data_IF_783457048404
#
_entry.id   IF_783457048404
#
_cell.length_a   1.000
_cell.length_b   1.000
_cell.length_c   1.000
_cell.angle_alpha   90.00
_cell.angle_beta   90.00
_cell.angle_gamma   90.00
#
_symmetry.space_group_name_H-M   'P 1'
#
loop_
_entity.id
_entity.type
_entity.pdbx_description
1 polymer ?
#
# COMPACT_ATOMS: atom_id res chain seq x y z
N UNK A 1 4.13 12.02 26.33
CA UNK A 1 5.50 12.59 26.51
C UNK A 1 5.95 14.47 27.13
N UNK A 2 7.16 14.23 27.45
CA UNK A 2 7.72 15.42 27.94
C UNK A 2 8.33 16.20 26.47
N UNK A 3 9.07 17.32 26.37
CA UNK A 3 10.00 18.38 25.32
C UNK A 3 11.11 17.10 25.22
N UNK A 4 11.61 16.49 26.03
CA UNK A 4 12.85 16.09 25.59
C UNK A 4 12.65 14.72 25.01
N UNK A 5 11.48 14.17 25.38
CA UNK A 5 11.21 12.59 24.24
C UNK A 5 10.14 13.19 23.12
N UNK A 6 9.94 14.64 22.63
CA UNK A 6 9.67 14.88 21.71
C UNK A 6 10.85 15.58 20.75
N UNK A 7 11.92 16.16 21.46
CA UNK A 7 13.16 16.32 20.53
C UNK A 7 13.88 15.16 20.02
N UNK A 8 13.62 14.16 20.69
CA UNK A 8 14.50 12.68 20.82
C UNK A 8 14.14 12.03 19.48
N UNK A 9 12.54 12.24 19.59
CA UNK A 9 11.39 11.01 18.48
C UNK A 9 11.67 11.99 17.47
N UNK A 10 11.48 13.10 17.48
CA UNK A 10 11.99 14.20 15.71
C UNK A 10 13.18 13.99 15.22
N UNK A 11 14.43 13.39 15.94
CA UNK A 11 15.80 13.38 15.49
C UNK A 11 15.83 12.45 14.86
N UNK A 12 14.41 11.29 15.31
CA UNK A 12 14.90 9.51 14.73
C UNK A 12 14.04 10.56 13.44
N UNK A 13 13.48 11.33 12.63
CA UNK A 13 12.59 11.56 11.48
C UNK A 13 13.12 11.80 10.53
N UNK A 14 13.01 11.85 9.34
CA UNK A 14 13.62 11.98 7.73
C UNK A 14 13.08 13.32 7.62
N UNK A 15 14.09 14.62 6.56
CA UNK A 15 14.05 15.93 6.47
C UNK A 15 13.02 15.74 5.10
N UNK A 16 11.71 14.76 5.10
CA UNK A 16 10.99 14.39 4.18
C UNK A 16 9.89 14.86 4.16
N UNK A 17 8.63 15.05 2.91
CA UNK A 17 7.38 15.72 3.29
C UNK A 17 6.70 14.12 3.94
N UNK A 18 5.70 14.31 4.01
CA UNK A 18 4.56 13.47 4.84
C UNK A 18 3.78 13.38 5.74
N UNK A 19 3.26 12.39 6.92
CA UNK A 19 2.25 12.40 7.29
C UNK A 19 3.12 11.86 9.23
N UNK A 20 3.07 12.31 10.05
CA UNK A 20 3.43 11.71 11.36
C UNK A 20 2.05 11.87 12.46
N UNK A 21 2.01 10.55 13.13
CA UNK A 21 0.57 10.13 14.38
C UNK A 21 1.19 10.40 15.50
N UNK A 22 0.80 11.23 16.31
CA UNK A 22 0.75 10.79 18.20
C UNK A 22 -0.06 10.03 18.15
N UNK A 23 0.57 8.60 19.14
CA UNK A 23 -0.05 7.55 19.65
C UNK A 23 -0.11 6.94 20.81
N UNK A 24 -0.77 6.65 21.85
CA UNK A 24 -0.85 6.21 22.97
C UNK A 24 -1.23 4.73 23.08
N UNK A 25 0.05 4.32 23.10
CA UNK A 25 0.05 2.30 22.98
C UNK A 25 -0.31 1.92 21.71
N UNK A 26 -2.01 1.30 20.88
CA UNK A 26 -2.47 1.29 19.67
C UNK A 26 -3.32 2.07 19.59
N UNK A 27 -3.77 3.62 20.14
CA UNK A 27 -4.63 4.54 19.53
C UNK A 27 -4.04 5.48 18.97
N UNK A 28 -3.86 6.24 17.91
CA UNK A 28 -3.74 7.09 17.33
C UNK A 28 -4.23 8.13 18.14
N UNK A 29 -3.76 9.47 18.76
CA UNK A 29 -4.59 10.29 19.47
C UNK A 29 -4.35 11.72 18.20
N UNK A 30 -3.79 11.61 17.17
CA UNK A 30 -3.27 12.89 16.40
C UNK A 30 -3.17 12.54 14.80
N UNK A 31 -3.24 13.01 14.12
CA UNK A 31 -2.76 12.68 12.79
C UNK A 31 -2.51 14.42 12.21
N UNK A 32 -1.02 14.25 11.31
CA UNK A 32 -1.15 15.81 10.79
C UNK A 32 0.04 15.65 9.58
N UNK A 33 -0.36 16.08 8.39
CA UNK A 33 0.87 16.63 7.35
C UNK A 33 2.06 17.23 7.23
N UNK A 34 3.73 16.88 7.33
CA UNK A 34 4.59 17.64 7.38
C UNK A 34 5.44 18.37 5.79
N UNK A 35 5.60 18.81 5.46
CA UNK A 35 6.43 18.93 4.68
C UNK A 35 7.97 18.94 4.41
N UNK A 36 8.24 19.21 5.79
CA UNK A 36 9.65 18.49 6.32
C UNK A 36 9.31 17.76 7.78
N UNK A 37 9.05 16.78 7.81
CA UNK A 37 8.56 15.78 9.36
C UNK A 37 9.28 15.99 10.55
N UNK A 38 10.88 16.34 10.45
CA UNK A 38 11.51 15.92 11.62
C UNK A 38 11.34 17.36 12.27
N UNK A 39 11.05 18.77 11.68
CA UNK A 39 10.84 20.30 11.84
C UNK A 39 9.59 20.01 12.60
N UNK A 40 8.77 19.40 11.61
CA UNK A 40 7.22 19.63 12.20
C UNK A 40 7.11 18.59 13.34
N UNK A 41 7.35 17.54 13.37
CA UNK A 41 7.64 16.94 15.32
C UNK A 41 8.04 17.54 16.13
N UNK A 42 9.41 18.36 15.99
CA UNK A 42 9.90 18.90 16.71
C UNK A 42 9.39 20.18 17.41
N UNK A 43 8.60 20.88 16.55
CA UNK A 43 7.85 21.96 16.67
C UNK A 43 6.82 21.54 18.05
N UNK A 44 6.81 20.24 18.30
CA UNK A 44 5.69 19.59 19.65
C UNK A 44 6.57 20.16 21.12
N UNK A 45 7.79 20.33 21.10
CA UNK A 45 8.41 20.27 21.93
C UNK A 45 7.95 21.87 23.00
N UNK A 46 7.23 22.46 21.97
CA UNK A 46 6.94 23.87 22.79
C UNK A 46 5.45 23.89 22.42
N UNK A 47 4.53 23.33 22.67
CA UNK A 47 3.52 23.20 22.31
C UNK A 47 2.00 24.34 22.25
N UNK A 48 1.81 24.41 21.14
CA UNK A 48 0.88 25.93 21.36
C UNK A 48 -0.60 25.50 21.20
N UNK A 49 -1.04 26.40 22.34
CA UNK A 49 -2.37 25.94 22.73
C UNK A 49 -2.31 24.32 24.01
N UNK A 50 -3.61 24.40 24.72
CA UNK A 50 -4.03 24.00 25.97
C UNK A 50 -3.87 22.27 25.15
N UNK A 51 -5.04 22.44 24.09
CA UNK A 51 -5.75 21.21 23.73
C UNK A 51 -4.09 20.07 22.68
N UNK A 52 -3.71 20.75 21.99
CA UNK A 52 -1.83 20.10 21.92
C UNK A 52 -1.48 19.70 22.71
N UNK A 53 -0.94 20.30 23.84
CA UNK A 53 -0.23 20.21 24.86
C UNK A 53 -0.84 18.71 25.74
N UNK A 54 -2.18 19.19 25.71
CA UNK A 54 -2.14 17.84 26.20
C UNK A 54 -2.62 16.55 25.55
N UNK A 55 -2.58 16.75 24.33
CA UNK A 55 -2.16 15.52 23.27
C UNK A 55 -0.77 15.34 23.37
N UNK A 56 0.44 15.85 23.44
CA UNK A 56 1.61 15.46 23.38
C UNK A 56 1.86 14.90 25.01
N UNK A 57 1.13 15.61 26.04
CA UNK A 57 1.64 14.88 26.99
C UNK A 57 1.11 13.55 27.32
N UNK A 58 -0.29 12.97 26.72
CA UNK A 58 -1.05 11.72 26.41
C UNK A 58 -0.27 10.72 25.45
N UNK A 59 0.33 11.15 24.37
CA UNK A 59 1.25 10.41 23.59
C UNK A 59 2.46 9.76 23.95
N UNK A 60 2.56 8.52 23.95
CA UNK A 60 3.86 7.72 24.19
C UNK A 60 4.92 7.55 22.57
N UNK A 61 4.00 7.49 21.90
CA UNK A 61 4.91 7.09 20.54
C UNK A 61 4.42 8.15 19.37
N UNK A 62 5.55 8.04 18.63
CA UNK A 62 5.21 9.15 17.25
C UNK A 62 5.86 7.93 15.90
N UNK A 63 4.62 8.13 15.16
CA UNK A 63 5.15 7.12 14.01
C UNK A 63 4.74 8.20 12.84
N UNK A 64 5.45 7.77 11.67
CA UNK A 64 5.06 8.47 10.32
C UNK A 64 5.10 7.89 9.04
N UNK A 65 4.74 8.65 7.79
CA UNK A 65 4.95 7.84 6.80
C UNK A 65 5.33 8.92 5.42
N UNK A 66 6.26 8.46 4.87
CA UNK A 66 6.78 9.55 3.90
C UNK A 66 6.23 9.38 2.81
N UNK A 67 6.04 10.53 2.15
CA UNK A 67 5.65 10.68 0.42
C UNK A 67 6.32 11.27 -0.37
N UNK A 68 6.04 11.61 -1.82
CA UNK A 68 7.03 11.96 -2.73
C UNK A 68 6.37 13.51 -2.80
N UNK A 69 5.31 14.00 -2.42
CA UNK A 69 4.81 15.32 -2.73
C UNK A 69 3.56 15.58 -1.60
N UNK A 70 3.80 17.36 -0.97
CA UNK A 70 2.69 17.59 -0.01
C UNK A 70 1.36 17.38 -0.39
N UNK A 71 0.85 17.17 -2.04
CA UNK A 71 -0.53 16.87 -2.27
C UNK A 71 -0.52 15.33 -1.52
N UNK A 72 0.35 14.24 -2.01
CA UNK A 72 0.35 13.05 -1.46
C UNK A 72 0.40 13.22 0.60
N UNK A 73 0.81 13.62 1.11
CA UNK A 73 0.81 14.14 2.36
C UNK A 73 -0.46 14.41 2.56
N UNK A 74 -1.26 15.64 1.99
CA UNK A 74 -2.70 15.47 2.36
C UNK A 74 -3.80 14.68 1.86
N UNK A 75 -3.60 14.06 1.37
CA UNK A 75 -4.62 13.10 0.81
C UNK A 75 -4.55 11.48 1.77
N UNK A 76 -3.31 11.32 2.08
CA UNK A 76 -3.08 10.71 3.67
C UNK A 76 -3.28 10.66 4.46
N UNK A 77 -3.11 11.91 4.87
CA UNK A 77 -3.52 12.68 6.07
C UNK A 77 -4.94 12.56 6.37
N UNK A 78 -5.82 12.86 5.18
CA UNK A 78 -7.12 12.87 5.03
C UNK A 78 -7.90 11.77 5.47
N UNK A 79 -6.99 10.51 4.76
CA UNK A 79 -7.10 9.01 4.73
C UNK A 79 -7.18 8.38 6.31
N UNK A 80 -6.29 8.70 7.14
CA UNK A 80 -5.44 8.44 8.01
C UNK A 80 -6.45 8.90 9.42
N UNK A 81 -6.46 10.05 9.14
CA UNK A 81 -8.06 11.31 9.73
C UNK A 81 -8.68 10.54 9.69
N UNK A 82 -9.51 9.82 8.61
CA UNK A 82 -10.83 8.52 8.34
C UNK A 82 -10.64 7.40 9.13
N UNK A 83 -9.28 6.55 8.77
CA UNK A 83 -9.14 5.44 9.52
C UNK A 83 -9.88 5.26 10.81
N UNK A 84 -8.42 6.71 11.57
CA UNK A 84 -8.58 5.92 12.79
C UNK A 84 -9.29 7.39 13.64
N UNK A 85 -10.03 8.27 13.07
CA UNK A 85 -10.66 9.28 13.96
C UNK A 85 -10.12 9.52 15.25
N UNK A 86 -9.07 9.94 15.24
CA UNK A 86 -8.29 10.68 16.42
C UNK A 86 -8.49 11.92 17.51
N UNK A 87 -8.94 11.67 18.61
CA UNK A 87 -9.33 12.32 19.49
C UNK A 87 -9.22 13.89 19.20
N UNK A 88 -7.88 14.20 19.00
CA UNK A 88 -7.47 15.54 18.67
C UNK A 88 -7.08 16.18 17.42
N UNK A 89 -8.06 15.20 16.42
CA UNK A 89 -7.70 15.95 15.30
C UNK A 89 -9.49 16.82 14.95
N UNK A 90 -9.10 18.36 14.87
CA UNK A 90 -10.38 19.17 14.34
C UNK A 90 -11.11 18.39 13.33
N UNK A 91 -12.28 17.91 12.98
CA UNK A 91 -12.82 17.17 12.15
C UNK A 91 -12.97 17.91 10.85
N UNK A 92 -11.66 17.16 9.70
CA UNK A 92 -11.86 17.17 8.72
C UNK A 92 -12.96 15.67 8.28
N UNK A 93 -14.45 16.69 8.20
CA UNK A 93 -15.89 15.43 7.93
C UNK A 93 -15.84 15.47 5.86
N UNK A 94 -15.00 14.91 5.62
CA UNK A 94 -15.22 15.03 3.93
C UNK A 94 -15.80 13.46 4.30
N UNK A 95 -16.46 13.27 3.11
CA UNK A 95 -17.10 11.79 2.69
C UNK A 95 -16.05 10.59 1.68
N UNK A 96 -15.13 11.54 1.00
CA UNK A 96 -14.54 10.94 0.14
C UNK A 96 -13.07 10.75 0.73
N UNK A 97 -12.96 8.62 0.94
CA UNK A 97 -11.63 8.80 1.10
C UNK A 97 -11.22 8.57 -0.57
N UNK A 98 -9.84 8.76 -0.44
CA UNK A 98 -9.05 8.20 -1.36
C UNK A 98 -8.59 6.56 -1.51
N UNK A 99 -9.00 6.03 -2.78
CA UNK A 99 -8.47 4.56 -2.99
C UNK A 99 -6.93 4.32 -2.67
N UNK A 100 -6.64 3.19 -1.95
CA UNK A 100 -5.15 2.73 -2.02
C UNK A 100 -5.39 1.26 -2.56
N UNK A 101 -3.83 1.25 -3.14
CA UNK A 101 -3.55 -0.24 -3.24
C UNK A 101 -3.04 -0.55 -2.73
N UNK A 102 -3.29 -2.58 -1.88
CA UNK A 102 -2.78 -2.95 -1.44
C UNK A 102 -2.26 -4.17 -1.48
N UNK A 103 -1.31 -4.60 -1.24
CA UNK A 103 -0.38 -6.25 -1.34
C UNK A 103 -0.51 -6.70 0.03
N UNK A 104 -1.30 -7.59 0.69
CA UNK A 104 -1.79 -8.29 1.78
C UNK A 104 -0.35 -9.24 2.17
N UNK A 105 -0.45 -9.32 3.60
CA UNK A 105 0.98 -9.94 4.27
C UNK A 105 0.36 -11.12 4.11
N UNK A 106 0.92 -12.22 2.97
CA UNK A 106 0.69 -13.29 2.89
C UNK A 106 1.98 -13.84 2.09
N UNK A 107 2.08 -14.94 1.97
CA UNK A 107 3.06 -15.55 1.27
C UNK A 107 3.19 -15.67 -0.09
N UNK A 108 1.63 -15.65 -0.54
CA UNK A 108 0.99 -15.22 -2.41
C UNK A 108 0.18 -14.03 -1.65
N UNK A 109 0.52 -12.98 -2.16
CA UNK A 109 -0.23 -11.88 -1.49
C UNK A 109 -1.25 -11.33 -2.98
N UNK A 110 -1.98 -11.07 -2.57
CA UNK A 110 -2.88 -10.70 -3.70
C UNK A 110 -3.11 -8.86 -3.34
N UNK A 111 -3.27 -8.65 -4.46
CA UNK A 111 -3.58 -7.15 -4.95
C UNK A 111 -4.80 -6.52 -5.30
N UNK A 112 -5.32 -5.97 -4.60
CA UNK A 112 -6.30 -5.45 -4.77
C UNK A 112 -6.79 -3.08 -4.12
N UNK A 113 -7.84 -2.80 -4.79
CA UNK A 113 -8.18 -1.93 -4.19
C UNK A 113 -8.85 -1.73 -2.75
N UNK A 114 -8.53 -0.31 -2.11
CA UNK A 114 -8.98 -0.84 -0.98
C UNK A 114 -9.15 0.81 0.03
N UNK A 115 -9.62 1.16 0.67
CA UNK A 115 -9.58 2.44 1.61
C UNK A 115 -9.35 2.28 2.66
N UNK A 116 -9.15 0.76 3.49
CA UNK A 116 -9.03 0.61 5.18
C UNK A 116 -7.78 -0.95 4.55
N UNK A 117 -6.62 -0.46 4.67
CA UNK A 117 -5.74 -1.69 4.39
C UNK A 117 -5.39 -2.20 5.34
N UNK A 118 -5.11 -3.72 5.41
CA UNK A 118 -5.08 -4.20 6.28
C UNK A 118 -3.74 -4.20 6.62
N UNK A 119 -4.01 -4.93 8.07
CA UNK A 119 -2.43 -5.02 9.30
C UNK A 119 -1.44 -5.35 8.62
N UNK A 120 -0.22 -4.69 8.25
CA UNK A 120 1.09 -5.67 7.91
C UNK A 120 1.23 -5.64 6.45
N UNK A 121 -0.04 -5.32 5.31
CA UNK A 121 -0.36 -4.64 4.05
C UNK A 121 0.88 -3.86 3.86
N UNK A 122 1.25 -4.32 2.31
CA UNK A 122 2.05 -2.90 1.87
C UNK A 122 1.22 -2.44 0.84
N UNK A 123 1.37 -0.72 1.22
CA UNK A 123 0.41 -0.15 0.01
C UNK A 123 0.55 0.97 -0.28
N UNK A 124 0.13 1.47 -1.72
CA UNK A 124 0.25 2.37 -2.18
C UNK A 124 -0.59 3.30 -2.96
N UNK A 125 -0.47 4.41 -3.25
CA UNK A 125 -1.21 5.99 -3.40
C UNK A 125 -0.88 6.70 -2.52
N UNK A 126 -1.76 7.37 -1.42
CA UNK A 126 -3.65 7.49 -2.13
C UNK A 126 -3.32 7.75 -3.50
N UNK A 127 -4.45 7.35 -4.11
CA UNK A 127 -4.67 7.44 -5.33
C UNK A 127 -5.69 8.62 -5.86
N UNK A 128 -5.74 9.78 -6.92
CA UNK A 128 -7.37 10.31 -6.96
C UNK A 128 -7.83 9.95 -8.07
N UNK A 129 -7.65 9.08 -9.20
CA UNK A 129 -8.28 8.15 -10.27
C UNK A 129 -8.54 7.00 -10.22
N UNK A 130 -10.21 6.31 -9.15
CA UNK A 130 -9.97 4.81 -8.92
C UNK A 130 -10.30 3.72 -10.42
N UNK A 131 -10.80 4.84 -11.52
CA UNK A 131 -11.22 4.08 -12.70
C UNK A 131 -9.68 3.52 -13.40
N UNK A 132 -8.54 4.56 -13.34
CA UNK A 132 -7.09 4.30 -13.90
C UNK A 132 -6.62 3.08 -12.87
N UNK A 133 -6.68 3.32 -11.48
CA UNK A 133 -6.25 2.01 -10.96
C UNK A 133 -6.67 0.92 -11.14
N UNK A 134 -8.26 0.86 -11.63
CA UNK A 134 -8.51 -0.69 -12.19
C UNK A 134 -8.21 -0.92 -12.85
N UNK A 135 -7.85 0.15 -13.96
CA UNK A 135 -7.27 -0.65 -15.29
C UNK A 135 -5.80 -0.98 -15.14
N UNK A 136 -4.77 -0.18 -14.58
CA UNK A 136 -3.51 -0.74 -14.07
C UNK A 136 -3.57 -2.05 -13.25
N UNK A 137 -4.16 -2.00 -12.28
CA UNK A 137 -4.47 -3.51 -11.90
C UNK A 137 -4.52 -4.55 -12.50
N UNK A 138 -5.71 -4.37 -13.29
CA UNK A 138 -6.10 -5.70 -14.29
C UNK A 138 -4.65 -5.84 -15.06
N UNK A 139 -4.25 -4.77 -15.70
CA UNK A 139 -2.84 -5.17 -16.76
C UNK A 139 -1.93 -5.66 -15.58
N UNK A 140 -1.76 -5.31 -14.35
CA UNK A 140 -0.53 -5.86 -14.01
C UNK A 140 -0.89 -7.59 -13.64
N UNK A 141 -2.39 -7.74 -13.18
CA UNK A 141 -2.93 -9.14 -13.33
C UNK A 141 -3.25 -9.89 -14.65
N UNK A 142 -3.50 -9.79 -15.51
CA UNK A 142 -2.78 -10.18 -17.07
C UNK A 142 -1.39 -10.49 -17.40
N UNK A 143 -0.83 -9.55 -16.45
CA UNK A 143 0.72 -9.80 -17.01
C UNK A 143 1.79 -10.56 -16.10
N UNK A 144 1.72 -10.33 -15.04
CA UNK A 144 2.23 -11.09 -13.58
C UNK A 144 1.72 -12.37 -12.75
N UNK A 145 0.21 -12.05 -13.18
CA UNK A 145 -0.62 -13.23 -12.72
C UNK A 145 -1.10 -13.08 -11.27
N UNK A 146 -0.77 -11.91 -10.66
CA UNK A 146 -1.15 -11.96 -9.19
C UNK A 146 -2.58 -12.44 -8.95
N UNK A 147 -3.06 -13.07 -7.59
CA UNK A 147 -4.20 -12.97 -7.23
C UNK A 147 -5.13 -12.17 -6.74
N UNK A 148 -6.46 -11.96 -6.81
CA UNK A 148 -7.29 -11.62 -6.81
C UNK A 148 -8.28 -11.51 -5.40
N UNK A 149 -8.26 -13.29 -5.57
CA UNK A 149 -8.83 -14.24 -4.53
C UNK A 149 -8.88 -13.65 -2.96
N UNK A 150 -9.89 -13.46 -1.88
CA UNK A 150 -9.90 -13.66 -0.25
C UNK A 150 -9.31 -14.76 -0.31
N UNK A 151 -8.52 -14.86 1.20
CA UNK A 151 -7.92 -16.09 1.93
C UNK A 151 -9.06 -16.83 2.08
N UNK A 152 -10.37 -16.90 2.47
CA UNK A 152 -11.07 -17.29 2.75
C UNK A 152 -11.18 -18.48 1.27
N UNK A 153 -11.00 -18.01 0.03
CA UNK A 153 -10.87 -18.67 -1.16
C UNK A 153 -9.85 -19.50 -1.56
N UNK A 154 -8.64 -18.60 -0.84
CA UNK A 154 -7.66 -19.39 -1.55
C UNK A 154 -7.14 -20.61 -0.64
N UNK A 155 -7.81 -21.00 0.36
CA UNK A 155 -7.67 -21.96 1.51
C UNK A 155 -7.87 -23.34 1.10
N UNK A 156 -9.28 -22.79 0.34
CA UNK A 156 -10.24 -24.25 0.30
C UNK A 156 -10.53 -24.64 -1.05
N UNK A 157 -9.32 -24.70 -2.03
CA UNK A 157 -9.14 -24.82 -3.34
C UNK A 157 -8.64 -26.22 -4.03
N UNK A 158 -9.43 -27.11 -4.82
CA UNK A 158 -9.46 -28.17 -5.03
C UNK A 158 -8.72 -28.19 -6.60
N UNK A 159 -9.28 -27.05 -7.22
CA UNK A 159 -8.69 -27.11 -8.69
C UNK A 159 -8.81 -25.62 -9.04
N UNK A 160 -8.23 -25.13 -9.78
CA UNK A 160 -7.69 -23.60 -10.50
C UNK A 160 -9.31 -22.84 -10.66
N UNK A 161 -9.43 -21.60 -10.34
CA UNK A 161 -10.50 -20.50 -10.43
C UNK A 161 -10.51 -20.19 -11.51
N UNK A 162 -11.59 -19.54 -12.09
CA UNK A 162 -11.91 -18.66 -13.19
C UNK A 162 -11.04 -17.92 -13.90
N UNK A 163 -10.25 -17.04 -12.83
CA UNK A 163 -9.40 -16.02 -12.92
C UNK A 163 -8.22 -16.28 -13.53
N UNK A 164 -7.90 -17.67 -13.15
CA UNK A 164 -6.48 -18.58 -13.84
C UNK A 164 -7.17 -18.88 -15.28
N UNK A 165 -8.33 -19.53 -15.80
CA UNK A 165 -8.85 -20.04 -16.45
C UNK A 165 -9.04 -18.73 -17.65
N UNK A 166 -9.22 -17.31 -17.32
CA UNK A 166 -9.23 -16.09 -17.86
C UNK A 166 -7.63 -15.17 -18.13
N UNK A 167 -6.33 -16.44 -17.55
CA UNK A 167 -5.56 -15.94 -17.37
C UNK A 167 -5.14 -14.65 -16.58
N UNK A 168 -5.93 -14.23 -15.23
CA UNK A 168 -5.63 -13.30 -14.43
C UNK A 168 -4.78 -13.37 -12.91
N UNK A 169 -4.60 -14.83 -13.01
CA UNK A 169 -4.43 -15.29 -11.86
C UNK A 169 -3.00 -16.68 -12.00
N UNK A 170 -1.86 -16.59 -11.69
CA UNK A 170 -0.77 -17.86 -11.75
C UNK A 170 -1.53 -19.46 -11.19
N UNK A 171 -2.67 -18.73 -10.54
CA UNK A 171 -3.60 -20.13 -9.34
C UNK A 171 -2.10 -20.77 -8.23
N UNK A 172 -1.73 -20.03 -7.46
CA UNK A 172 -0.88 -20.24 -6.68
C UNK A 172 -1.58 -21.28 -5.15
N UNK A 173 -3.53 -21.14 -5.33
CA UNK A 173 -4.11 -21.65 -4.19
C UNK A 173 -3.89 -23.08 -4.43
N UNK A 174 -3.57 -23.74 -5.66
CA UNK A 174 -3.47 -25.37 -6.37
C UNK A 174 -2.34 -25.38 -6.79
N UNK A 175 -0.80 -25.06 -6.44
CA UNK A 175 0.38 -25.47 -6.43
C UNK A 175 0.79 -25.17 -8.34
N UNK A 176 0.11 -24.83 -9.15
CA UNK A 176 0.30 -24.63 -10.15
C UNK A 176 1.33 -23.41 -10.73
N UNK A 177 1.73 -22.78 -9.59
CA UNK A 177 2.91 -22.04 -9.52
C UNK A 177 3.84 -22.03 -8.31
N UNK A 178 4.96 -22.08 -9.04
CA UNK A 178 6.25 -22.31 -7.51
C UNK A 178 5.80 -21.08 -6.63
N UNK A 179 6.48 -20.75 -5.36
CA UNK A 179 6.29 -19.88 -4.32
C UNK A 179 7.48 -18.41 -4.54
N UNK A 180 8.48 -19.25 -5.34
CA UNK A 180 9.78 -18.86 -5.73
C UNK A 180 9.70 -17.59 -7.04
N UNK A 181 8.21 -18.19 -7.97
CA UNK A 181 8.32 -17.51 -9.48
C UNK A 181 7.04 -16.54 -8.88
N UNK A 182 6.10 -16.62 -8.00
CA UNK A 182 4.96 -16.08 -7.88
C UNK A 182 6.04 -14.98 -6.96
N UNK A 183 6.96 -15.03 -6.47
CA UNK A 183 7.48 -13.92 -5.23
C UNK A 183 8.07 -12.83 -6.55
N UNK A 184 8.79 -13.44 -7.44
CA UNK A 184 9.31 -12.41 -8.25
C UNK A 184 7.59 -11.89 -9.20
N UNK A 185 7.06 -12.50 -9.74
CA UNK A 185 6.17 -11.33 -9.98
C UNK A 185 5.43 -9.92 -9.05
N UNK A 186 5.20 -10.46 -8.08
CA UNK A 186 5.11 -9.69 -7.14
C UNK A 186 6.21 -8.77 -6.97
N UNK A 187 7.57 -8.92 -7.03
CA UNK A 187 8.65 -8.00 -6.68
C UNK A 187 8.51 -7.10 -8.05
N UNK A 188 7.85 -7.62 -9.17
CA UNK A 188 7.74 -6.76 -10.35
C UNK A 188 6.96 -5.71 -10.64
N UNK A 189 5.43 -6.66 -9.93
CA UNK A 189 4.31 -5.61 -9.31
C UNK A 189 4.94 -4.14 -8.15
N UNK A 190 5.50 -5.10 -7.40
CA UNK A 190 5.98 -3.95 -6.70
C UNK A 190 6.77 -2.62 -7.15
N UNK A 191 7.75 -3.31 -8.14
CA UNK A 191 8.94 -2.14 -8.53
C UNK A 191 8.08 -1.17 -9.52
N UNK A 192 7.05 -1.93 -10.39
CA UNK A 192 6.07 -0.72 -10.88
C UNK A 192 5.24 0.04 -10.06
N UNK A 193 4.67 -0.14 -9.15
CA UNK A 193 4.38 0.71 -8.42
C UNK A 193 4.75 1.49 -7.63
N UNK A 194 6.20 1.01 -7.61
CA UNK A 194 7.36 2.49 -6.93
C UNK A 194 7.61 2.79 -7.77
N UNK A 195 7.43 3.14 -9.10
CA UNK A 195 7.50 4.02 -10.00
C UNK A 195 8.28 3.60 -11.44
N UNK A 196 8.64 2.37 -11.16
CA UNK A 196 9.82 2.25 -12.50
C UNK A 196 8.36 1.52 -13.69
N UNK A 197 7.80 2.47 -14.20
CA UNK A 197 6.49 1.99 -14.94
C UNK A 197 7.24 1.45 -16.52
N UNK A 198 8.05 1.09 -16.81
CA UNK A 198 9.16 0.49 -18.03
C UNK A 198 8.52 -1.20 -18.27
N UNK A 199 8.34 -1.75 -16.30
CA UNK A 199 8.40 -2.73 -15.86
C UNK A 199 6.59 -3.75 -16.38
N UNK A 200 5.64 -2.64 -17.19
CA UNK A 200 4.94 -3.15 -16.90
C UNK A 200 4.28 -2.73 -18.08
N UNK A 201 4.79 -1.14 -18.82
CA UNK A 201 4.70 -0.62 -20.00
C UNK A 201 5.30 -1.46 -21.32
N UNK A 202 6.69 -1.94 -21.01
CA UNK A 202 7.06 -2.84 -22.09
C UNK A 202 6.55 -3.95 -22.60
N UNK A 203 5.92 -4.60 -21.75
CA UNK A 203 4.96 -6.28 -22.01
C UNK A 203 4.01 -5.56 -23.08
N UNK A 204 3.34 -4.46 -22.43
CA UNK A 204 2.58 -4.42 -23.06
C UNK A 204 2.59 -3.69 -24.48
N UNK A 205 3.54 -3.29 -24.51
CA UNK A 205 3.78 -2.01 -26.14
C UNK A 205 4.28 -3.69 -26.72
N UNK A 206 4.70 -4.63 -26.90
CA UNK A 206 5.60 -5.61 -27.35
C UNK A 206 4.01 -6.10 -27.84
N UNK A 207 3.01 -6.50 -27.19
CA UNK A 207 2.03 -7.51 -27.45
C UNK A 207 0.92 -6.58 -28.25
N UNK A 208 1.12 -5.13 -27.86
CA UNK A 208 0.32 -4.07 -28.98
C UNK A 208 0.96 -4.65 -30.51
N UNK A 209 2.22 -4.30 -30.56
CA UNK A 209 2.90 -4.49 -31.64
C UNK A 209 2.64 -5.05 -32.66
N UNK A 210 2.72 -6.41 -31.53
CA UNK A 210 2.58 -7.74 -32.35
C UNK A 210 1.10 -8.08 -32.24
N UNK A 211 0.19 -7.92 -31.92
CA UNK A 211 -1.26 -7.59 -32.13
C UNK A 211 -1.32 -6.81 -33.77
N UNK A 212 -0.97 -5.80 -33.76
CA UNK A 212 -0.87 -5.07 -34.87
C UNK A 212 -0.39 -5.27 -36.38
N UNK A 213 1.08 -6.29 -36.10
CA UNK A 213 1.38 -6.81 -37.13
C UNK A 213 0.45 -8.23 -37.77
N UNK A 214 0.03 -8.21 -36.45
CA UNK A 214 -1.44 -10.12 -36.72
C UNK A 214 -2.58 -9.45 -37.16
N UNK A 215 -2.51 -7.86 -37.68
CA UNK A 215 -3.87 -7.27 -38.51
C UNK A 215 -4.94 -7.35 -37.11
N UNK A 216 -4.75 -8.14 -36.00
CA UNK A 216 -5.41 -7.82 -34.69
C UNK A 216 -5.79 -6.53 -34.32
N UNK A 217 -6.62 -5.77 -35.39
CA UNK A 217 -6.70 -3.75 -34.93
C UNK A 217 -7.20 -3.73 -33.36
N UNK A 218 -7.85 -4.64 -33.50
CA UNK A 218 -9.07 -4.29 -32.63
C UNK A 218 -8.54 -4.45 -30.65
N UNK A 219 -7.68 -5.67 -31.19
CA UNK A 219 -6.61 -5.79 -29.80
C UNK A 219 -5.77 -4.99 -29.55
N UNK A 220 -4.76 -4.54 -30.92
CA UNK A 220 -4.11 -3.97 -30.74
C UNK A 220 -4.65 -2.09 -30.17
N UNK A 221 -5.85 -1.65 -30.54
CA UNK A 221 -6.43 -0.60 -29.80
C UNK A 221 -6.71 -0.84 -28.58
N UNK A 222 -7.09 -2.31 -28.32
CA UNK A 222 -7.36 -2.12 -26.65
C UNK A 222 -6.14 -2.39 -25.83
N UNK A 223 -5.14 -2.50 -26.29
CA UNK A 223 -3.71 -2.62 -25.60
C UNK A 223 -3.17 -1.34 -25.64
N UNK A 224 -2.90 -0.61 -26.67
CA UNK A 224 -2.71 1.04 -26.53
C UNK A 224 -3.75 1.75 -25.47
N UNK A 225 -4.73 1.43 -25.56
CA UNK A 225 -5.45 2.50 -24.80
C UNK A 225 -5.18 2.40 -23.20
N UNK A 226 -4.99 0.93 -22.88
CA UNK A 226 -3.87 0.00 -21.49
C UNK A 226 -2.73 0.97 -21.08
N UNK A 227 -2.01 0.87 -22.53
CA UNK A 227 -0.88 1.38 -22.28
C UNK A 227 -0.49 2.77 -21.69
N UNK A 228 -1.52 3.35 -22.64
CA UNK A 228 -1.89 5.31 -22.13
C UNK A 228 -2.20 5.16 -20.59
N UNK A 229 -2.63 4.45 -19.86
CA UNK A 229 -3.73 4.27 -18.59
C UNK A 229 -2.32 3.92 -17.75
N UNK A 230 -1.52 2.79 -18.14
CA UNK A 230 0.10 2.22 -17.69
C UNK A 230 0.64 3.72 -17.57
N UNK A 231 1.46 4.25 -18.75
CA UNK A 231 2.10 5.60 -18.51
C UNK A 231 1.85 6.87 -18.06
N UNK A 232 0.20 6.90 -17.98
CA UNK A 232 0.17 8.31 -17.09
C UNK A 232 -0.30 7.81 -15.91
N UNK A 233 0.06 6.74 -15.19
CA UNK A 233 -0.30 5.98 -14.01
C UNK A 233 0.72 6.90 -12.62
N UNK A 234 1.81 7.23 -13.25
CA UNK A 234 2.80 7.86 -12.35
C UNK A 234 2.82 9.25 -12.60
N UNK A 235 2.70 9.95 -14.07
CA UNK A 235 2.79 11.28 -14.42
C UNK A 235 1.86 11.88 -13.29
N UNK A 236 0.85 11.55 -12.86
CA UNK A 236 -0.23 12.25 -11.93
C UNK A 236 0.02 12.44 -10.49
N UNK A 237 1.47 11.95 -10.11
CA UNK A 237 1.77 11.98 -8.65
C UNK A 237 1.18 10.41 -8.21
N UNK A 238 1.73 9.66 -8.74
CA UNK A 238 1.10 8.43 -8.21
C UNK A 238 2.17 7.08 -7.53
N UNK A 239 3.51 7.80 -7.08
CA UNK A 239 4.67 7.86 -6.27
C UNK A 239 4.31 7.19 -5.00
N UNK A 240 5.18 5.78 -4.84
CA UNK A 240 4.13 4.94 -3.86
C UNK A 240 4.59 5.73 -2.76
N UNK A 241 3.27 5.73 -1.48
CA UNK A 241 3.72 6.22 -0.18
C UNK A 241 4.22 4.35 0.48
N UNK A 242 5.25 4.64 0.82
CA UNK A 242 5.96 3.36 1.38
C UNK A 242 5.45 3.97 2.84
N UNK A 243 4.31 2.95 4.09
CA UNK A 243 4.35 2.73 5.05
C UNK A 243 5.85 2.11 5.67
N UNK A 244 6.34 2.52 6.42
CA UNK A 244 7.34 1.88 7.47
C UNK A 244 6.96 1.08 8.03
N UNK A 245 7.54 -0.47 6.96
CA UNK A 245 7.51 -1.73 7.88
C UNK A 245 8.58 -1.36 9.66
N UNK A 246 8.10 -1.10 10.23
CA UNK A 246 8.29 -1.70 11.80
C UNK A 246 7.29 -0.68 12.79
N UNK A 247 6.60 -1.59 13.58
CA UNK A 247 6.81 -2.34 14.78
C UNK A 247 6.14 -3.56 15.35
N UNK A 248 6.58 -4.87 15.05
CA UNK A 248 6.34 -5.54 15.99
C UNK A 248 5.42 -6.53 15.95
N UNK A 249 5.06 -7.57 14.92
CA UNK A 249 5.16 -9.26 14.99
C UNK A 249 6.12 -9.91 14.08
N UNK A 250 6.97 -10.09 14.96
CA UNK A 250 7.66 -11.55 14.03
C UNK A 250 6.98 -12.72 13.75
N UNK A 251 6.24 -12.75 13.05
CA UNK A 251 5.82 -14.01 12.13
C UNK A 251 6.99 -14.70 11.57
N UNK A 252 7.94 -15.75 12.05
CA UNK A 252 8.55 -16.40 11.36
C UNK A 252 8.17 -17.39 10.87
N UNK A 253 7.93 -16.83 9.21
CA UNK A 253 7.33 -18.49 8.73
C UNK A 253 8.93 -19.26 8.13
N UNK A 254 8.34 -20.92 8.32
CA UNK A 254 9.48 -21.77 7.81
C UNK A 254 9.69 -21.78 6.70
N UNK A 255 10.33 -22.56 6.05
CA UNK A 255 11.38 -22.30 4.66
C UNK A 255 10.12 -22.87 3.89
N UNK A 256 9.05 -23.66 4.63
CA UNK A 256 8.12 -24.25 3.29
C UNK A 256 6.62 -23.60 3.55
N UNK A 257 6.38 -22.68 3.46
CA UNK A 257 5.11 -21.79 4.11
C UNK A 257 4.14 -21.71 4.79
N UNK A 258 4.26 -22.74 5.57
CA UNK A 258 3.29 -23.18 6.50
C UNK A 258 3.28 -22.08 7.88
N UNK A 259 1.89 -21.92 8.14
CA UNK A 259 1.51 -21.48 9.39
C UNK A 259 1.78 -22.51 10.74
N UNK A 260 3.13 -21.91 11.29
CA UNK A 260 3.35 -22.51 12.65
C UNK A 260 2.64 -22.82 13.78
N UNK A 261 1.38 -24.45 13.87
CA UNK A 261 0.84 -24.59 14.82
C UNK A 261 1.22 -24.14 16.33
N UNK A 262 0.93 -23.30 17.08
CA UNK A 262 0.94 -22.72 18.14
C UNK A 262 0.68 -24.20 19.18
N UNK A 263 1.48 -25.18 19.77
CA UNK A 263 1.47 -26.47 20.25
C UNK A 263 0.34 -25.96 21.53
N UNK A 264 -0.98 -26.90 21.53
CA UNK A 264 -1.85 -26.87 23.05
C UNK A 264 -0.63 -27.59 23.75
N UNK A 265 -0.59 -26.80 24.78
CA UNK A 265 -0.29 -27.11 26.19
C UNK A 265 -1.30 -27.98 27.11
N UNK A 266 -1.54 -29.32 26.82
CA UNK A 266 -2.63 -29.99 27.31
C UNK A 266 -1.83 -29.74 28.95
N UNK A 267 -2.89 -29.58 30.20
CA UNK A 267 -2.89 -29.64 31.01
C UNK A 267 -3.14 -31.30 31.75
#
# INVERSE_FOLDING_TARGET
MDAAAVRERAGELPGEPGVYLFEAGESVLYVGKAVELRSRVRSYADPRGERIRRMVEAADGVDFAVTDTETQALLLEANLIKRHQPRYNVRLKDDKSYPLVQLTDHAFPRIEVTRDPDDGATVFGPFTNKGRVETVLKALRETYGLRGCSDHKYAGRDRPCLDYEMGLCTAPCTDEISAEDYAADTESVVRFLEGETGVLAEPLRREMEAAAEAEAFERAAALRDKLDAVEAFHEGGGDGVRYPRNRGLGGRIDRDGRPRRRGRKRK
#
